data_IF_376371908313
#
_entry.id   IF_376371908313
#
_cell.length_a   1.000
_cell.length_b   1.000
_cell.length_c   1.000
_cell.angle_alpha   90.00
_cell.angle_beta   90.00
_cell.angle_gamma   90.00
#
_symmetry.space_group_name_H-M   'P 1'
#
loop_
_entity.id
_entity.type
_entity.pdbx_description
1 polymer ?
#
# COMPACT_ATOMS: atom_id res chain seq x y z
N UNK A 1 34.23 -5.82 -15.64
CA UNK A 1 33.09 -6.45 -16.53
C UNK A 1 32.11 -6.89 -14.82
N UNK A 2 31.38 -5.60 -14.52
CA UNK A 2 30.45 -6.51 -13.51
C UNK A 2 29.62 -6.74 -14.39
N UNK A 3 29.11 -8.23 -13.66
CA UNK A 3 28.10 -9.33 -14.38
C UNK A 3 26.62 -8.67 -13.58
N UNK A 4 26.16 -7.87 -13.97
CA UNK A 4 24.78 -7.12 -13.81
C UNK A 4 24.07 -8.62 -13.85
N UNK A 5 23.38 -9.11 -12.81
CA UNK A 5 22.11 -10.18 -12.16
C UNK A 5 21.26 -9.69 -12.59
N UNK A 6 20.42 -10.52 -14.18
CA UNK A 6 19.35 -9.97 -14.22
C UNK A 6 18.42 -10.38 -13.33
N UNK A 7 17.95 -9.84 -12.64
CA UNK A 7 17.00 -10.49 -11.91
C UNK A 7 15.75 -10.95 -13.00
N UNK A 8 15.64 -12.22 -12.71
CA UNK A 8 14.35 -12.87 -13.38
C UNK A 8 13.58 -13.67 -12.54
N UNK A 9 12.16 -13.26 -12.72
CA UNK A 9 10.75 -13.63 -11.67
C UNK A 9 9.62 -14.08 -12.96
N UNK A 10 9.12 -14.55 -12.67
CA UNK A 10 8.05 -15.30 -13.25
C UNK A 10 7.09 -13.50 -13.64
N UNK A 11 6.36 -12.89 -12.60
CA UNK A 11 5.92 -11.59 -12.83
C UNK A 11 6.67 -10.92 -12.13
N UNK A 12 6.78 -9.50 -12.85
CA UNK A 12 7.20 -7.93 -12.96
C UNK A 12 6.36 -7.35 -12.96
N UNK A 13 6.06 -6.27 -11.22
CA UNK A 13 4.93 -6.09 -11.15
C UNK A 13 5.03 -4.31 -10.79
N UNK A 14 5.10 -3.34 -11.78
CA UNK A 14 5.40 -1.80 -11.51
C UNK A 14 4.58 -1.07 -10.55
N UNK A 15 4.47 -0.92 -9.76
CA UNK A 15 3.95 -0.52 -8.96
C UNK A 15 3.45 -1.37 -7.61
N UNK A 16 3.19 -0.56 -6.27
CA UNK A 16 2.45 -1.47 -5.26
C UNK A 16 1.69 -1.03 -4.48
N UNK A 17 1.20 -0.41 -5.11
CA UNK A 17 -0.42 0.11 -4.75
C UNK A 17 -1.53 -0.78 -4.68
N UNK A 18 -2.52 -1.17 -3.99
CA UNK A 18 -3.34 -1.55 -3.83
C UNK A 18 -3.85 -2.78 -4.75
N UNK A 19 -3.93 -2.50 -6.41
CA UNK A 19 -3.63 -3.43 -7.11
C UNK A 19 -2.74 -4.14 -7.51
N UNK A 20 -1.36 -3.49 -7.17
CA UNK A 20 -0.10 -4.30 -7.44
C UNK A 20 -0.05 -5.15 -6.57
N UNK A 21 -0.13 -5.03 -5.34
CA UNK A 21 0.09 -5.75 -3.64
C UNK A 21 -0.93 -6.94 -4.19
N UNK A 22 -1.86 -6.33 -4.40
CA UNK A 22 -2.97 -7.68 -4.33
C UNK A 22 -2.49 -8.99 -5.80
N UNK A 23 -2.15 -8.16 -6.90
CA UNK A 23 -1.69 -9.04 -7.63
C UNK A 23 -0.44 -9.62 -7.47
N UNK A 24 0.91 -9.31 -6.92
CA UNK A 24 1.29 -9.98 -5.85
C UNK A 24 1.43 -11.16 -5.09
N UNK A 25 0.47 -10.87 -3.60
CA UNK A 25 -0.08 -11.54 -3.10
C UNK A 25 -0.79 -13.03 -3.64
N UNK A 26 -1.60 -12.61 -4.87
CA UNK A 26 -2.21 -13.89 -5.26
C UNK A 26 -1.48 -14.06 -6.53
N UNK A 27 -0.47 -14.17 -7.01
CA UNK A 27 0.54 -14.51 -7.58
C UNK A 27 1.41 -15.89 -7.18
N UNK A 28 1.88 -14.91 -5.90
CA UNK A 28 2.55 -15.90 -4.44
C UNK A 28 2.24 -17.32 -4.41
N UNK A 29 0.85 -17.03 -4.01
CA UNK A 29 -0.58 -18.15 -3.46
C UNK A 29 -0.17 -19.25 -4.81
N UNK A 30 -0.08 -18.59 -5.84
CA UNK A 30 -0.02 -19.76 -7.33
C UNK A 30 1.09 -20.17 -7.78
N UNK A 31 2.09 -19.63 -6.58
CA UNK A 31 3.84 -20.16 -6.91
C UNK A 31 4.42 -19.98 -7.79
N UNK A 32 3.98 -18.13 -8.53
CA UNK A 32 4.92 -17.78 -9.04
C UNK A 32 5.77 -17.10 -7.86
N UNK A 33 7.36 -16.81 -9.05
CA UNK A 33 7.90 -15.76 -8.37
C UNK A 33 7.55 -14.38 -8.84
N UNK A 34 7.44 -13.71 -8.01
CA UNK A 34 7.19 -12.03 -8.16
C UNK A 34 8.29 -10.94 -7.53
N UNK A 35 8.48 -9.99 -8.17
CA UNK A 35 9.04 -8.95 -8.06
C UNK A 35 8.54 -7.83 -8.02
N UNK A 36 8.28 -6.74 -7.33
CA UNK A 36 6.85 -5.67 -7.07
C UNK A 36 7.82 -4.54 -7.21
N UNK A 37 7.82 -3.48 -8.17
CA UNK A 37 8.73 -2.21 -7.86
C UNK A 37 8.29 -1.18 -7.27
N UNK A 38 8.30 -0.41 -6.37
CA UNK A 38 7.91 0.73 -5.48
C UNK A 38 8.98 1.86 -5.72
N UNK A 39 8.36 2.98 -5.43
CA UNK A 39 9.31 4.56 -5.56
C UNK A 39 9.35 5.18 -3.96
N UNK A 40 7.53 5.08 -3.67
CA UNK A 40 7.68 5.60 -2.24
C UNK A 40 7.14 4.18 -0.98
N UNK A 41 5.90 3.80 -1.15
CA UNK A 41 5.85 3.36 0.26
C UNK A 41 4.72 2.03 -0.44
N UNK A 42 4.84 0.86 0.06
CA UNK A 42 3.88 -0.25 -0.77
C UNK A 42 2.00 0.09 0.36
N UNK A 43 1.60 0.10 -0.31
CA UNK A 43 -0.05 0.29 -0.30
C UNK A 43 -0.38 1.14 -0.80
N UNK A 44 0.60 2.01 -1.72
CA UNK A 44 -0.22 3.38 -2.59
C UNK A 44 -0.97 4.39 -1.90
N UNK A 45 -1.32 4.85 -2.80
CA UNK A 45 -2.65 6.11 -2.74
C UNK A 45 -3.54 5.90 -1.13
N UNK A 46 -4.37 4.41 -1.53
CA UNK A 46 -5.12 3.89 -0.90
C UNK A 46 -4.57 4.20 0.64
N UNK A 47 -3.83 2.95 1.21
CA UNK A 47 -3.26 3.29 2.30
C UNK A 47 -2.66 4.50 2.72
N UNK A 48 -2.05 5.21 2.53
CA UNK A 48 -1.09 6.55 2.86
C UNK A 48 -1.79 7.73 2.71
N UNK A 49 -2.85 8.14 1.67
CA UNK A 49 -2.93 9.33 1.73
C UNK A 49 -4.49 9.50 0.94
N UNK A 50 -5.46 8.07 0.89
CA UNK A 50 -6.43 8.11 0.68
C UNK A 50 -7.61 7.22 1.61
N UNK A 51 -8.15 6.38 1.14
CA UNK A 51 -9.00 5.38 2.30
C UNK A 51 -8.46 5.08 3.14
N UNK A 52 -7.72 4.68 4.05
CA UNK A 52 -7.44 4.36 5.17
C UNK A 52 -7.21 5.50 5.95
N UNK A 53 -6.23 6.88 6.00
CA UNK A 53 -6.69 7.79 6.73
C UNK A 53 -8.09 8.55 6.29
N UNK A 54 -8.42 8.23 5.45
CA UNK A 54 -10.69 9.30 5.48
C UNK A 54 -11.20 8.58 6.37
N UNK A 55 -10.42 6.87 6.48
CA UNK A 55 -11.88 6.49 7.23
C UNK A 55 -11.44 6.41 8.83
N UNK A 56 -10.50 6.17 9.34
CA UNK A 56 -10.11 6.45 10.41
C UNK A 56 -10.27 8.41 10.75
N UNK A 57 -10.54 9.41 10.15
CA UNK A 57 -11.31 10.86 10.59
C UNK A 57 -12.56 10.80 10.49
N UNK A 58 -13.31 9.89 9.92
CA UNK A 58 -14.42 9.93 9.77
C UNK A 58 -15.03 9.03 11.16
N UNK A 59 -14.47 7.71 11.30
CA UNK A 59 -14.43 7.28 12.31
C UNK A 59 -14.66 7.83 13.74
N UNK A 60 -13.62 9.18 13.91
CA UNK A 60 -13.65 10.03 14.55
C UNK A 60 -14.64 10.84 15.15
N UNK A 61 -14.80 10.94 13.50
CA UNK A 61 -16.34 12.01 13.76
C UNK A 61 -17.39 11.22 13.89
N UNK A 62 -17.70 10.04 13.27
CA UNK A 62 -18.63 9.22 13.83
C UNK A 62 -19.15 8.96 15.48
N UNK A 63 -17.64 9.07 16.18
CA UNK A 63 -17.59 8.79 17.88
C UNK A 63 -18.68 10.19 18.11
N UNK A 64 -18.13 11.15 17.63
CA UNK A 64 -18.33 12.29 18.14
C UNK A 64 -20.27 12.56 17.73
N UNK A 65 -20.21 12.12 16.55
CA UNK A 65 -21.67 12.67 16.60
C UNK A 65 -22.40 11.54 17.55
N UNK A 66 -22.29 10.30 17.50
CA UNK A 66 -22.89 9.07 18.26
C UNK A 66 -23.20 9.48 20.01
N UNK A 67 -21.69 10.49 20.29
CA UNK A 67 -21.84 11.24 21.48
C UNK A 67 -23.08 12.78 21.38
N UNK A 68 -23.04 12.99 20.81
CA UNK A 68 -23.75 14.52 20.60
C UNK A 68 -24.93 13.98 20.56
N UNK A 69 -25.28 12.62 19.74
CA UNK A 69 -26.87 12.06 19.34
C UNK A 69 -27.20 11.26 20.92
N UNK A 70 -26.33 10.47 21.65
CA UNK A 70 -27.02 9.56 22.85
C UNK A 70 -28.15 9.93 23.04
N UNK A 71 -28.52 10.52 23.69
CA UNK A 71 -29.90 10.93 24.33
C UNK A 71 -31.10 10.26 23.48
N UNK A 72 -30.65 10.31 22.08
CA UNK A 72 -31.79 9.46 21.61
C UNK A 72 -32.56 8.28 21.34
N UNK A 73 -31.22 7.88 22.26
CA UNK A 73 -31.31 5.78 22.79
C UNK A 73 -31.40 6.15 23.86
N UNK A 74 -31.10 7.10 25.16
CA UNK A 74 -31.68 6.83 26.39
C UNK A 74 -30.16 7.32 27.07
N UNK A 75 -29.19 6.92 26.01
CA UNK A 75 -27.82 7.26 26.80
C UNK A 75 -27.58 8.78 26.91
N UNK A 76 -26.98 9.04 28.22
CA UNK A 76 -26.49 10.52 28.82
C UNK A 76 -25.04 10.93 28.62
N UNK A 77 -24.51 11.14 27.55
CA UNK A 77 -23.04 11.58 27.19
C UNK A 77 -22.91 13.25 26.95
N UNK A 78 -21.91 13.41 27.06
CA UNK A 78 -21.65 14.91 26.73
C UNK A 78 -20.01 14.69 26.18
N UNK A 79 -20.14 15.34 24.84
CA UNK A 79 -19.06 15.72 24.09
C UNK A 79 -18.37 17.09 24.73
N UNK A 80 -17.26 16.81 25.36
CA UNK A 80 -16.52 18.37 26.23
C UNK A 80 -15.15 18.96 24.82
N UNK A 81 -15.26 18.05 23.76
CA UNK A 81 -14.49 18.48 22.78
C UNK A 81 -13.75 17.57 21.71
N UNK A 82 -13.10 17.97 20.66
CA UNK A 82 -12.56 17.68 19.98
C UNK A 82 -10.67 17.90 20.02
N UNK A 83 -10.17 17.17 20.02
CA UNK A 83 -8.69 17.19 20.53
C UNK A 83 -8.12 16.82 18.70
N UNK A 84 -8.07 17.92 17.96
CA UNK A 84 -7.48 17.23 16.46
C UNK A 84 -5.74 16.83 16.41
N UNK A 85 -5.23 16.98 17.62
CA UNK A 85 -3.86 16.21 17.42
C UNK A 85 -4.03 14.86 17.91
N UNK A 86 -4.80 14.65 18.62
CA UNK A 86 -5.29 13.41 19.48
C UNK A 86 -5.87 12.26 18.11
N UNK A 87 -6.73 13.09 17.39
CA UNK A 87 -7.50 12.59 16.29
C UNK A 87 -6.08 12.51 15.22
N UNK A 88 -5.49 13.59 15.03
CA UNK A 88 -4.42 13.00 14.10
C UNK A 88 -3.12 11.58 14.55
N UNK A 89 -3.22 11.77 15.45
CA UNK A 89 -2.44 10.72 15.72
C UNK A 89 -2.94 9.22 16.06
N UNK A 90 -4.27 9.18 16.34
CA UNK A 90 -5.28 7.72 15.91
C UNK A 90 -4.93 7.69 14.32
N UNK A 91 -5.19 8.67 13.79
CA UNK A 91 -5.23 8.25 12.00
C UNK A 91 -3.81 7.63 11.49
N UNK A 92 -2.66 8.45 12.17
CA UNK A 92 -1.15 7.62 11.70
C UNK A 92 -1.06 6.75 11.99
N UNK A 93 -1.63 6.25 13.44
CA UNK A 93 -1.44 4.75 13.98
C UNK A 93 -1.96 3.75 13.48
N UNK A 94 -3.41 4.43 13.34
CA UNK A 94 -3.91 3.00 12.23
C UNK A 94 -3.30 2.76 10.24
N UNK A 95 -2.69 3.94 9.72
CA UNK A 95 -2.35 3.93 8.48
C UNK A 95 -0.92 3.13 8.85
N UNK A 96 0.06 3.19 10.26
CA UNK A 96 1.20 3.00 10.63
C UNK A 96 1.28 1.40 10.39
N UNK A 97 0.49 0.59 11.60
CA UNK A 97 -0.35 -0.68 11.73
C UNK A 97 -0.86 -1.08 10.65
N UNK A 98 -1.45 -0.64 9.47
CA UNK A 98 -1.97 -1.45 8.32
C UNK A 98 -0.20 -1.43 7.65
N UNK A 99 0.63 -0.59 7.46
CA UNK A 99 1.55 -0.47 6.34
C UNK A 99 2.46 -1.66 7.26
N UNK A 100 2.68 -1.87 8.09
CA UNK A 100 3.40 -3.16 8.78
C UNK A 100 3.27 -4.24 8.74
N UNK A 101 1.66 -4.37 8.54
CA UNK A 101 0.87 -5.81 8.47
C UNK A 101 1.06 -6.29 7.56
N UNK A 102 1.00 -4.79 6.29
CA UNK A 102 1.01 -5.61 4.51
C UNK A 102 2.79 -5.48 4.36
N UNK A 103 3.46 -5.11 4.85
CA UNK A 103 4.88 -4.97 4.28
C UNK A 103 5.03 -6.61 5.03
N UNK A 104 5.35 -6.58 6.27
CA UNK A 104 5.15 -8.31 7.10
C UNK A 104 4.37 -9.03 5.99
N UNK A 105 3.21 -9.16 5.25
CA UNK A 105 2.56 -10.24 4.73
C UNK A 105 3.10 -10.13 3.02
N UNK A 106 3.41 -9.18 2.74
CA UNK A 106 4.54 -9.42 1.23
C UNK A 106 5.42 -9.99 1.48
N UNK A 107 6.63 -9.60 2.45
CA UNK A 107 8.16 -10.30 3.10
C UNK A 107 7.69 -11.88 3.27
N UNK A 108 6.85 -11.79 4.00
CA UNK A 108 6.41 -13.91 4.44
C UNK A 108 5.99 -14.54 2.95
N UNK A 109 5.42 -13.77 2.15
CA UNK A 109 5.12 -14.88 0.85
C UNK A 109 6.29 -14.71 0.08
N UNK A 110 7.28 -14.18 -0.05
CA UNK A 110 8.37 -14.73 -0.62
C UNK A 110 8.64 -13.59 -1.81
N UNK A 111 8.05 -12.49 -1.61
CA UNK A 111 7.60 -11.41 -2.88
C UNK A 111 9.06 -10.08 -2.56
N UNK A 112 9.99 -10.13 -3.84
CA UNK A 112 10.96 -9.31 -3.61
C UNK A 112 10.14 -7.96 -3.97
N UNK A 113 10.14 -7.12 -2.80
CA UNK A 113 10.01 -5.84 -3.54
C UNK A 113 11.69 -4.96 -3.28
N UNK A 114 11.56 -4.21 -4.85
CA UNK A 114 12.61 -3.24 -4.87
C UNK A 114 12.01 -1.62 -5.28
N UNK A 115 12.34 -1.38 -4.55
CA UNK A 115 12.72 0.00 -3.90
C UNK A 115 13.20 0.77 -5.15
N UNK A 116 12.30 2.35 -5.51
CA UNK A 116 13.23 2.99 -6.87
C UNK A 116 12.08 3.44 -8.10
N UNK A 117 11.99 4.24 -8.92
CA UNK A 117 11.47 4.32 -10.05
C UNK A 117 11.54 3.55 -11.11
N UNK A 118 10.68 2.72 -11.22
CA UNK A 118 10.64 1.73 -12.10
C UNK A 118 10.50 2.04 -13.63
N UNK A 119 10.88 1.81 -14.82
CA UNK A 119 10.92 1.99 -16.20
C UNK A 119 10.65 1.04 -17.47
N UNK A 120 9.43 1.00 -17.61
CA UNK A 120 9.20 0.04 -18.65
C UNK A 120 10.55 -0.16 -19.76
N UNK A 121 11.22 -1.30 -20.19
CA UNK A 121 12.38 -0.51 -21.04
C UNK A 121 12.02 -1.72 -22.08
N UNK A 122 11.51 -3.07 -22.26
CA UNK A 122 11.17 -3.94 -22.99
C UNK A 122 9.70 -4.71 -22.52
N UNK A 123 9.35 -5.11 -23.44
CA UNK A 123 7.83 -5.56 -22.79
C UNK A 123 8.06 -6.93 -21.82
N UNK A 124 9.05 -7.35 -21.88
CA UNK A 124 9.35 -8.26 -20.41
C UNK A 124 9.96 -8.06 -19.56
N UNK A 125 10.52 -6.14 -19.79
CA UNK A 125 11.45 -5.97 -18.52
C UNK A 125 11.10 -4.32 -18.36
N UNK A 126 11.72 -4.01 -16.74
CA UNK A 126 11.42 -3.06 -16.39
C UNK A 126 12.83 -2.58 -15.42
N UNK A 127 13.37 -1.14 -15.66
CA UNK A 127 14.52 -1.25 -15.11
C UNK A 127 14.21 0.14 -14.15
N UNK A 128 14.82 -0.55 -12.74
CA UNK A 128 14.84 0.70 -11.53
C UNK A 128 16.43 0.92 -11.62
N UNK A 129 16.64 2.19 -11.72
CA UNK A 129 18.23 2.48 -11.66
C UNK A 129 19.31 1.53 -12.36
N UNK A 130 20.37 0.54 -11.42
CA UNK A 130 20.81 -0.31 -12.98
C UNK A 130 20.36 -1.51 -12.62
N UNK A 131 19.82 -2.10 -11.79
CA UNK A 131 18.84 -3.20 -11.94
C UNK A 131 17.92 -3.17 -13.12
N UNK A 132 17.88 -4.46 -13.57
CA UNK A 132 17.26 -4.69 -14.83
C UNK A 132 16.43 -6.09 -14.35
N UNK A 133 15.18 -5.71 -14.41
CA UNK A 133 14.23 -6.92 -13.77
C UNK A 133 13.44 -7.30 -15.25
N UNK A 134 13.45 -8.66 -15.18
CA UNK A 134 12.75 -9.34 -16.32
C UNK A 134 11.73 -10.20 -15.86
N UNK A 135 10.37 -10.27 -16.46
CA UNK A 135 9.74 -11.32 -16.14
C UNK A 135 9.42 -12.59 -17.62
N UNK A 136 9.77 -13.61 -17.19
CA UNK A 136 9.39 -15.18 -17.62
C UNK A 136 7.66 -15.19 -18.33
N UNK A 137 7.11 -14.37 -17.64
CA UNK A 137 5.27 -14.65 -18.04
C UNK A 137 5.30 -13.19 -18.23
N UNK A 138 4.92 -12.15 -17.11
CA UNK A 138 4.17 -10.58 -17.77
C UNK A 138 5.01 -9.74 -16.73
N UNK A 139 5.11 -8.76 -17.15
CA UNK A 139 4.88 -7.28 -16.63
C UNK A 139 3.77 -6.70 -16.02
N UNK A 140 3.23 -6.58 -15.22
CA UNK A 140 1.68 -5.76 -14.95
C UNK A 140 2.30 -4.80 -14.20
N UNK A 141 1.32 -3.49 -15.09
CA UNK A 141 1.05 -2.08 -14.84
C UNK A 141 0.19 -2.06 -13.97
N UNK A 142 0.68 -1.52 -12.20
CA UNK A 142 0.08 -1.17 -11.70
C UNK A 142 0.22 0.56 -11.21
N UNK A 143 0.41 0.92 -11.92
CA UNK A 143 1.49 2.39 -11.31
C UNK A 143 0.42 3.36 -10.93
N UNK A 144 -0.97 3.00 -10.63
CA UNK A 144 -1.73 3.95 -9.76
C UNK A 144 -2.03 5.35 -10.90
N UNK A 145 -2.30 6.13 -9.84
CA UNK A 145 -3.02 7.69 -10.41
C UNK A 145 -2.55 8.91 -9.48
N UNK A 146 -2.46 9.57 -9.94
CA UNK A 146 -2.43 11.56 -9.15
C UNK A 146 -3.55 12.06 -9.24
N UNK A 147 -4.26 13.22 -8.56
CA UNK A 147 -4.37 14.52 -8.42
C UNK A 147 -3.83 15.29 -9.91
N UNK A 148 -4.22 16.07 -10.76
CA UNK A 148 -3.26 16.92 -12.03
C UNK A 148 -3.59 18.12 -10.34
#
# INVERSE_FOLDING_TARGET
>A
MTNGNADTFDLVILGAGSGGYACALRASELGFTVAMIEKDKVGGTCLHRGCIPTKALLHAAEVADHTRNAASVGVKATLEGIDMTGVNSYKDKVVSTMHRGLTGLVKSRGITVVEGEGRLVAPDAVQVGDRRLTATKAVVLATGSYSR
#
